data_IF_027910507498
#
_entry.id   IF_027910507498
#
_cell.length_a   1.000
_cell.length_b   1.000
_cell.length_c   1.000
_cell.angle_alpha   90.00
_cell.angle_beta   90.00
_cell.angle_gamma   90.00
#
_symmetry.space_group_name_H-M   'P 1'
#
loop_
_entity.id
_entity.type
_entity.pdbx_description
1 polymer ?
#
# COMPACT_ATOMS: atom_id res chain seq x y z
N UNK A 1 5.22 10.20 21.92
CA UNK A 1 5.22 11.55 20.88
C UNK A 1 3.95 11.96 20.96
N UNK A 2 3.57 13.85 21.08
CA UNK A 2 2.12 13.88 20.96
C UNK A 2 1.55 14.12 19.93
N UNK A 3 0.48 13.65 19.70
CA UNK A 3 -0.39 13.70 18.40
C UNK A 3 -0.15 14.87 17.33
N UNK A 4 -0.09 15.52 17.78
CA UNK A 4 -0.12 16.33 16.36
C UNK A 4 1.30 16.53 15.82
N UNK A 5 2.63 16.48 16.86
CA UNK A 5 3.93 16.00 16.11
C UNK A 5 3.81 14.84 15.34
N UNK A 6 3.09 13.73 15.70
CA UNK A 6 3.04 12.77 14.91
C UNK A 6 2.49 12.52 13.36
N UNK A 7 1.22 13.43 13.83
CA UNK A 7 0.54 13.69 12.38
C UNK A 7 1.47 14.56 11.37
N UNK A 8 1.97 15.82 12.08
CA UNK A 8 3.05 16.08 10.79
C UNK A 8 4.18 16.08 10.36
N UNK A 9 4.64 14.66 11.23
CA UNK A 9 5.55 13.74 10.79
C UNK A 9 5.12 12.97 9.86
N UNK A 10 4.08 11.94 9.95
CA UNK A 10 3.48 11.49 8.79
C UNK A 10 3.61 12.54 7.92
N UNK A 11 2.56 13.37 7.78
CA UNK A 11 2.69 14.40 6.94
C UNK A 11 4.02 14.97 5.65
N UNK A 12 4.68 14.79 6.67
CA UNK A 12 6.13 15.04 6.03
C UNK A 12 6.52 13.71 5.13
N UNK A 13 6.51 12.59 6.03
CA UNK A 13 7.06 11.45 4.68
C UNK A 13 5.81 10.88 3.70
N UNK A 14 4.79 11.79 3.78
CA UNK A 14 4.03 11.75 2.54
C UNK A 14 4.51 12.61 1.81
N UNK A 15 5.00 13.63 1.88
CA UNK A 15 5.64 14.90 0.56
C UNK A 15 6.83 14.44 0.52
N UNK A 16 7.72 13.53 1.29
CA UNK A 16 8.95 13.21 0.70
C UNK A 16 8.76 11.93 0.35
N UNK A 17 8.03 10.93 0.07
CA UNK A 17 7.49 10.09 -0.97
C UNK A 17 6.88 10.70 -2.23
N UNK A 18 6.53 11.48 -2.42
CA UNK A 18 5.89 12.03 -3.54
C UNK A 18 7.03 12.73 -4.73
N UNK A 19 8.08 13.59 -3.26
CA UNK A 19 9.15 13.87 -4.30
C UNK A 19 10.20 12.44 -4.66
N UNK A 20 10.34 11.43 -3.92
CA UNK A 20 11.34 10.26 -4.10
C UNK A 20 10.57 9.63 -5.48
N UNK A 21 8.94 9.29 -5.47
CA UNK A 21 8.36 8.93 -6.88
C UNK A 21 8.55 9.71 -7.72
N UNK A 22 8.69 11.04 -7.60
CA UNK A 22 8.89 12.07 -9.05
C UNK A 22 10.22 11.86 -9.83
N UNK A 23 11.37 11.49 -8.41
CA UNK A 23 12.49 12.01 -9.07
C UNK A 23 13.74 10.47 -8.77
N UNK A 24 12.36 9.19 -9.02
CA UNK A 24 13.45 8.10 -8.91
C UNK A 24 12.44 7.53 -10.20
N UNK A 25 13.13 6.70 -11.12
CA UNK A 25 12.18 5.64 -11.93
C UNK A 25 11.78 4.63 -11.46
N UNK A 26 12.20 4.10 -10.20
CA UNK A 26 11.57 2.72 -9.79
C UNK A 26 11.61 2.59 -8.05
N UNK A 27 10.08 2.94 -7.83
CA UNK A 27 9.90 3.07 -6.69
C UNK A 27 8.98 2.21 -6.20
N UNK A 28 9.24 1.86 -5.08
CA UNK A 28 8.09 0.63 -3.94
C UNK A 28 7.89 1.49 -3.23
N UNK A 29 7.09 1.76 -2.60
CA UNK A 29 6.42 2.08 -1.66
C UNK A 29 5.35 1.14 -0.47
N UNK A 30 5.30 0.90 0.36
CA UNK A 30 4.79 -0.43 1.13
C UNK A 30 4.30 1.01 2.72
N UNK A 31 3.19 1.09 2.28
CA UNK A 31 2.55 2.20 3.89
C UNK A 31 2.37 3.27 2.79
N UNK A 32 1.33 4.09 2.38
CA UNK A 32 1.56 5.65 1.89
C UNK A 32 0.57 6.30 2.27
N UNK A 33 -0.34 7.23 1.92
CA UNK A 33 -1.44 7.78 2.14
C UNK A 33 -2.47 6.93 2.46
N UNK A 34 -2.94 6.05 1.43
CA UNK A 34 -3.90 4.88 1.90
C UNK A 34 -3.90 4.41 3.51
N UNK A 35 -2.27 3.93 3.57
CA UNK A 35 -2.25 3.32 4.91
C UNK A 35 -2.86 4.36 5.94
N UNK A 36 -2.19 5.55 6.01
CA UNK A 36 -2.43 6.96 6.86
C UNK A 36 -3.28 7.35 7.22
N UNK A 37 -4.43 7.01 5.64
CA UNK A 37 -5.80 7.55 6.03
C UNK A 37 -6.72 6.96 6.76
N UNK A 38 -6.25 4.77 6.99
CA UNK A 38 -7.06 4.54 7.70
C UNK A 38 -6.79 4.41 9.01
N UNK A 39 -5.37 4.35 9.21
CA UNK A 39 -4.41 4.05 10.67
C UNK A 39 -4.21 5.52 11.64
N UNK A 40 -4.25 6.67 10.71
CA UNK A 40 -4.01 8.09 11.58
C UNK A 40 -5.38 8.20 12.64
N UNK A 41 -6.63 8.00 11.80
CA UNK A 41 -7.93 8.29 13.03
C UNK A 41 -8.08 7.19 13.82
N UNK A 42 -7.90 6.17 13.28
CA UNK A 42 -7.52 5.36 14.23
C UNK A 42 -6.50 4.58 15.28
N UNK A 43 -5.79 4.79 15.07
CA UNK A 43 -4.81 4.35 16.37
C UNK A 43 -3.67 5.34 16.63
N UNK A 44 -3.63 6.50 15.33
CA UNK A 44 -1.99 7.29 15.30
C UNK A 44 -2.81 8.38 16.39
N UNK A 45 -3.18 9.48 15.68
CA UNK A 45 -4.00 10.73 16.12
C UNK A 45 -5.49 10.80 16.56
N UNK A 46 -6.64 9.87 16.91
CA UNK A 46 -7.85 9.61 16.60
C UNK A 46 -8.67 10.95 16.91
N UNK A 47 -7.90 11.84 17.51
CA UNK A 47 -8.57 13.22 17.92
C UNK A 47 -8.97 14.10 16.79
N UNK A 48 -7.51 14.30 15.82
CA UNK A 48 -7.35 15.05 14.75
C UNK A 48 -8.12 14.74 13.66
N UNK A 49 -8.55 15.58 12.73
CA UNK A 49 -9.62 15.27 11.54
C UNK A 49 -8.45 15.40 10.67
N UNK A 50 -8.60 14.40 9.77
CA UNK A 50 -7.21 14.18 8.57
C UNK A 50 -8.00 14.89 7.40
N UNK A 51 -7.54 15.81 7.19
CA UNK A 51 -7.73 16.61 5.98
C UNK A 51 -7.88 15.76 4.69
N UNK A 52 -8.96 15.85 4.02
CA UNK A 52 -9.50 15.34 2.93
C UNK A 52 -8.59 15.52 1.60
N UNK A 53 -7.56 16.08 1.92
CA UNK A 53 -6.19 16.39 0.50
C UNK A 53 -5.75 15.07 0.47
N UNK A 54 -5.88 13.81 1.14
CA UNK A 54 -4.90 12.22 1.08
C UNK A 54 -5.42 11.78 -0.30
N UNK A 55 -6.47 12.60 -0.80
CA UNK A 55 -6.87 12.07 -2.39
C UNK A 55 -6.23 12.62 -3.43
N UNK A 56 -5.86 14.26 -3.05
CA UNK A 56 -5.32 14.92 -3.98
C UNK A 56 -3.95 14.74 -4.18
N UNK A 57 -3.27 13.91 -3.24
CA UNK A 57 -1.93 13.19 -3.16
C UNK A 57 -2.08 12.47 -4.25
N UNK A 58 -2.73 11.65 -5.05
CA UNK A 58 -2.71 11.20 -6.06
C UNK A 58 -2.39 11.72 -7.53
N UNK A 59 -2.87 13.29 -7.26
CA UNK A 59 -2.95 14.02 -8.80
C UNK A 59 -1.48 14.33 -8.79
N UNK A 60 -0.25 14.30 -7.45
CA UNK A 60 0.98 14.39 -7.65
C UNK A 60 1.97 13.42 -8.11
N UNK A 61 1.29 11.63 -8.00
CA UNK A 61 1.89 10.96 -8.63
C UNK A 61 2.49 10.61 -9.85
N UNK A 62 3.22 9.92 -10.23
CA UNK A 62 3.46 9.99 -11.98
C UNK A 62 2.18 9.23 -12.49
N UNK A 63 2.07 8.87 -13.78
CA UNK A 63 0.95 8.32 -14.36
C UNK A 63 1.27 6.95 -14.37
N UNK A 64 2.40 6.74 -14.70
CA UNK A 64 2.66 5.10 -14.90
C UNK A 64 2.61 4.53 -13.36
N UNK A 65 2.19 5.27 -11.91
CA UNK A 65 1.79 4.22 -11.01
C UNK A 65 1.03 3.62 -10.55
N UNK A 66 1.60 2.17 -10.30
CA UNK A 66 0.48 1.37 -10.10
C UNK A 66 0.35 1.12 -8.58
N UNK A 67 -1.05 0.98 -8.15
CA UNK A 67 -1.83 0.68 -6.82
C UNK A 67 -1.96 -0.50 -6.78
N UNK A 68 -0.80 -1.46 -5.83
CA UNK A 68 -1.41 -2.87 -5.79
C UNK A 68 -2.21 -3.06 -4.24
N UNK A 69 -3.26 -3.83 -4.34
CA UNK A 69 -3.72 -4.25 -2.86
C UNK A 69 -3.54 -5.49 -3.16
N UNK A 70 -2.88 -5.92 -1.85
CA UNK A 70 -2.58 -7.63 -1.06
C UNK A 70 -3.98 -8.04 -0.23
N UNK A 71 -4.81 -8.34 -0.31
CA UNK A 71 -5.57 -9.12 0.58
C UNK A 71 -5.47 -10.83 0.99
N UNK A 72 -6.17 -10.71 1.52
CA UNK A 72 -6.53 -12.41 2.24
C UNK A 72 -7.64 -12.35 3.67
N UNK A 73 -8.04 -13.82 3.54
CA UNK A 73 -9.83 -13.99 4.52
C UNK A 73 -9.20 -13.62 5.86
N UNK A 74 -10.11 -12.71 6.43
CA UNK A 74 -9.63 -12.55 8.23
C UNK A 74 -9.17 -14.12 9.00
N UNK A 75 -10.02 -14.86 8.39
CA UNK A 75 -8.96 -16.25 9.21
C UNK A 75 -7.46 -16.61 9.08
N UNK A 76 -7.39 -15.83 7.45
CA UNK A 76 -5.71 -16.49 7.07
C UNK A 76 -5.11 -15.20 7.96
N UNK A 77 -5.84 -13.59 7.90
CA UNK A 77 -4.81 -13.03 8.36
C UNK A 77 -4.44 -13.25 10.13
N UNK A 78 -5.28 -14.03 10.84
CA UNK A 78 -5.39 -13.84 12.30
C UNK A 78 -4.44 -14.86 12.23
N UNK A 79 -4.61 -16.00 11.28
CA UNK A 79 -3.28 -16.77 11.48
C UNK A 79 -1.94 -16.44 11.42
N UNK A 80 -2.01 -15.76 10.30
CA UNK A 80 -0.31 -15.14 10.05
C UNK A 80 -0.22 -14.29 11.46
N UNK A 81 -1.15 -13.42 11.99
CA UNK A 81 -0.98 -12.69 12.86
C UNK A 81 -0.39 -13.47 14.17
N UNK A 82 -0.56 -14.65 14.16
CA UNK A 82 -0.73 -15.61 15.33
C UNK A 82 0.48 -16.20 15.47
N UNK A 83 1.19 -16.87 14.01
CA UNK A 83 2.28 -17.44 13.79
C UNK A 83 3.68 -16.64 13.66
N UNK A 84 3.23 -15.98 13.61
CA UNK A 84 4.28 -13.90 13.47
C UNK A 84 4.21 -13.07 14.21
N UNK A 85 4.10 -12.59 15.18
CA UNK A 85 3.51 -12.48 16.11
C UNK A 85 4.45 -10.60 16.45
N UNK A 86 4.00 -9.51 15.50
CA UNK A 86 4.64 -8.51 15.56
C UNK A 86 4.69 -8.06 17.08
N UNK A 87 6.05 -7.28 17.46
CA UNK A 87 6.01 -6.47 18.50
C UNK A 87 5.13 -5.24 19.09
N UNK A 88 5.47 -4.89 18.20
CA UNK A 88 3.68 -3.50 18.30
C UNK A 88 3.26 -3.44 17.05
N UNK A 89 1.68 -4.55 17.24
CA UNK A 89 0.72 -4.24 16.32
C UNK A 89 0.20 -3.26 16.43
N UNK A 90 0.02 -2.48 15.28
CA UNK A 90 -0.74 -1.60 14.68
C UNK A 90 -2.47 -2.05 14.53
N UNK A 91 -2.36 -2.75 14.31
CA UNK A 91 -4.28 -3.34 13.97
C UNK A 91 -4.59 -4.11 14.77
N UNK A 92 -5.61 -3.96 16.01
CA UNK A 92 -6.13 -5.05 16.61
C UNK A 92 -6.42 -6.26 16.10
N UNK A 93 -6.52 -7.67 16.72
CA UNK A 93 -7.12 -8.79 15.59
C UNK A 93 -8.95 -8.84 15.43
N UNK A 94 -9.56 -7.81 16.52
CA UNK A 94 -11.05 -7.98 16.69
C UNK A 94 -11.36 -6.41 15.11
N UNK A 95 -10.32 -5.70 14.74
CA UNK A 95 -10.93 -4.76 13.68
C UNK A 95 -10.25 -5.07 12.63
N UNK A 96 -9.71 -6.46 11.96
CA UNK A 96 -9.11 -6.88 11.37
C UNK A 96 -10.42 -6.99 9.95
N UNK A 97 -11.76 -7.18 10.15
CA UNK A 97 -12.49 -7.24 9.37
C UNK A 97 -12.92 -5.55 8.54
N UNK A 98 -12.92 -4.50 9.53
CA UNK A 98 -12.96 -3.14 9.36
C UNK A 98 -12.24 -2.84 8.63
N UNK A 99 -10.79 -3.12 8.75
CA UNK A 99 -9.89 -2.25 8.53
C UNK A 99 -9.39 -2.82 7.18
N UNK A 100 -9.39 -3.80 6.79
CA UNK A 100 -9.49 -4.72 5.29
C UNK A 100 -10.49 -4.10 4.67
N UNK A 101 -11.93 -3.82 4.96
CA UNK A 101 -13.17 -3.23 4.03
C UNK A 101 -12.62 -2.31 3.70
N UNK A 102 -12.15 -1.14 4.93
CA UNK A 102 -11.66 0.15 4.55
C UNK A 102 -10.49 0.11 3.44
N UNK A 103 -9.68 -0.85 3.69
CA UNK A 103 -8.24 -0.80 2.18
C UNK A 103 -9.32 -1.39 1.08
N UNK A 104 -10.28 -2.05 1.16
CA UNK A 104 -11.36 -2.11 0.00
C UNK A 104 -12.02 -0.98 -0.61
N UNK A 105 -12.21 -0.46 0.74
CA UNK A 105 -13.25 0.95 -0.52
C UNK A 105 -11.91 1.72 -0.60
N UNK A 106 -11.18 2.39 0.10
CA UNK A 106 -9.79 3.32 -0.46
C UNK A 106 -9.09 3.13 -1.69
N UNK A 107 -9.24 1.41 -1.92
CA UNK A 107 -8.68 1.13 -3.00
C UNK A 107 -9.20 1.51 -4.31
N UNK A 108 -10.54 1.27 -3.86
CA UNK A 108 -11.74 1.41 -5.10
C UNK A 108 -11.96 2.78 -5.71
N UNK A 109 -11.73 4.06 -4.42
CA UNK A 109 -12.22 5.26 -4.19
C UNK A 109 -11.12 6.23 -5.16
N UNK A 110 -9.38 5.05 -4.80
CA UNK A 110 -8.10 5.60 -5.33
C UNK A 110 -8.84 6.17 -7.12
N UNK A 111 -7.66 7.27 -6.84
CA UNK A 111 -8.08 7.99 -8.52
C UNK A 111 -6.54 7.24 -9.35
N UNK A 112 -5.58 6.69 -8.88
CA UNK A 112 -5.06 5.93 -9.38
C UNK A 112 -5.14 4.41 -10.33
N UNK A 113 -5.35 4.92 -11.91
CA UNK A 113 -5.63 4.23 -13.30
C UNK A 113 -5.00 2.56 -13.21
N UNK A 114 -4.09 2.77 -13.25
CA UNK A 114 -3.21 1.54 -12.97
C UNK A 114 -3.74 0.58 -11.14
N UNK A 115 -4.36 -0.48 -11.63
CA UNK A 115 -4.74 -1.43 -10.26
C UNK A 115 -4.60 -2.51 -10.23
N UNK A 116 -3.43 -3.25 -9.88
CA UNK A 116 -3.87 -4.65 -9.50
C UNK A 116 -4.39 -5.09 -7.88
N UNK A 117 -5.31 -6.30 -7.70
CA UNK A 117 -5.59 -6.81 -6.34
C UNK A 117 -5.33 -8.07 -6.50
N UNK A 118 -4.41 -8.83 -5.24
CA UNK A 118 -3.66 -10.26 -5.28
C UNK A 118 -4.25 -10.63 -3.92
N UNK A 119 -5.29 -11.57 -4.40
CA UNK A 119 -5.18 -12.44 -3.49
C UNK A 119 -5.14 -13.52 -2.56
N UNK A 120 -3.98 -13.19 -1.61
CA UNK A 120 -2.81 -14.10 -1.42
C UNK A 120 -3.43 -15.22 -0.09
N UNK A 121 -4.69 -15.33 0.09
CA UNK A 121 -4.68 -16.52 0.97
C UNK A 121 -4.58 -17.70 0.68
N UNK A 122 -4.51 -18.09 -0.34
CA UNK A 122 -3.87 -19.52 -0.78
C UNK A 122 -2.32 -19.59 -1.37
N UNK A 123 -2.14 -18.55 -1.93
CA UNK A 123 -0.67 -18.33 -2.20
C UNK A 123 0.38 -18.46 -0.94
N UNK A 124 1.53 -19.28 -1.33
CA UNK A 124 2.76 -19.40 -0.54
C UNK A 124 3.37 -18.74 -0.62
N UNK A 125 4.67 -18.48 0.37
CA UNK A 125 5.27 -16.94 0.42
C UNK A 125 6.13 -16.76 -1.02
N UNK A 126 6.77 -17.62 -1.79
CA UNK A 126 7.58 -17.62 -3.00
C UNK A 126 6.60 -17.36 -4.16
N UNK A 127 5.44 -17.79 -4.39
CA UNK A 127 4.37 -17.73 -5.01
C UNK A 127 3.75 -16.02 -5.33
N UNK A 128 3.87 -15.22 -5.11
CA UNK A 128 3.26 -13.76 -4.44
C UNK A 128 4.27 -12.92 -5.76
N UNK A 129 5.54 -12.92 -5.71
CA UNK A 129 6.36 -12.10 -6.80
C UNK A 129 5.92 -12.78 -8.14
N UNK A 130 5.91 -14.37 -8.57
CA UNK A 130 5.50 -14.74 -9.45
C UNK A 130 4.65 -14.02 -10.08
N UNK A 131 3.44 -14.25 -8.90
CA UNK A 131 1.89 -13.61 -9.37
C UNK A 131 1.72 -12.35 -9.59
N UNK A 132 2.34 -11.83 -9.10
CA UNK A 132 2.34 -9.77 -9.25
C UNK A 132 3.21 -9.89 -10.91
N UNK A 133 4.17 -10.54 -10.85
CA UNK A 133 5.16 -10.27 -12.36
C UNK A 133 3.72 -10.51 -13.09
N UNK A 134 3.57 -11.44 -13.02
CA UNK A 134 2.47 -12.36 -14.53
C UNK A 134 1.34 -10.69 -14.54
N UNK A 135 0.35 -10.40 -13.51
CA UNK A 135 -0.16 -9.26 -13.50
C UNK A 135 0.22 -8.41 -13.64
N UNK A 136 1.37 -8.00 -13.75
CA UNK A 136 1.46 -6.27 -13.75
C UNK A 136 1.79 -6.34 -14.90
N UNK A 137 2.31 -7.15 -15.97
CA UNK A 137 2.45 -6.73 -17.27
C UNK A 137 2.09 -6.25 -18.20
N UNK A 138 0.50 -6.43 -18.12
CA UNK A 138 0.02 -5.43 -18.64
C UNK A 138 0.21 -3.69 -18.96
N UNK A 139 0.42 -3.53 -17.78
CA UNK A 139 0.72 -2.33 -16.96
C UNK A 139 2.30 -1.65 -17.37
N UNK A 140 2.96 -2.72 -17.93
CA UNK A 140 4.28 -2.20 -18.04
C UNK A 140 4.79 -1.47 -19.76
N UNK A 141 5.73 -0.47 -19.24
CA UNK A 141 5.52 0.33 -20.82
C UNK A 141 7.33 -0.37 -21.42
N UNK A 142 7.28 0.08 -22.77
CA UNK A 142 8.18 -0.75 -23.68
C UNK A 142 9.50 -1.14 -22.98
N UNK A 143 9.97 0.16 -22.56
CA UNK A 143 11.18 -0.47 -21.08
C UNK A 143 11.13 -0.72 -20.46
N UNK A 144 10.15 -1.08 -19.58
CA UNK A 144 10.08 -1.61 -19.02
C UNK A 144 10.19 -2.98 -19.29
N UNK A 145 9.54 -3.74 -20.35
CA UNK A 145 9.31 -5.05 -21.14
C UNK A 145 11.06 -5.36 -21.36
N UNK A 146 11.83 -4.67 -22.19
CA UNK A 146 12.72 -4.77 -22.20
C UNK A 146 13.81 -5.44 -21.17
N UNK A 147 13.55 -4.11 -20.11
CA UNK A 147 14.60 -4.50 -18.98
C UNK A 147 14.17 -6.17 -18.33
N UNK A 148 12.29 -6.47 -18.28
CA UNK A 148 12.73 -7.47 -18.30
C UNK A 148 13.19 -8.62 -18.72
N UNK A 149 12.93 -8.56 -19.83
CA UNK A 149 13.19 -9.50 -20.51
C UNK A 149 15.04 -10.00 -20.57
N UNK A 150 15.87 -8.82 -20.67
CA UNK A 150 16.98 -8.79 -19.95
C UNK A 150 17.62 -9.38 -19.05
N UNK A 151 16.85 -9.40 -17.90
CA UNK A 151 16.99 -10.33 -16.69
C UNK A 151 16.72 -11.43 -16.25
N UNK A 152 15.67 -12.39 -16.93
CA UNK A 152 15.08 -13.33 -17.61
C UNK A 152 16.35 -14.22 -18.49
N UNK A 153 17.04 -14.04 -19.12
CA UNK A 153 17.91 -14.78 -19.70
C UNK A 153 19.62 -14.80 -19.08
N UNK A 154 19.23 -14.02 -17.76
CA UNK A 154 20.71 -15.05 -16.64
C UNK A 154 20.20 -15.86 -15.94
#
# INVERSE_FOLDING_TARGET
>A
MPPVIKERFQRFQIYYHLDVAANHPDVLLAGFHIEEAIYGPRYYYPKHAWPPYQRRIETHLPADTILLLLTATPEVLRQRMASAPHAYPVVPSEDLEAVSEQFEAEYRASWIERKLRIDTSTLQPGELVPTFMRQVKPFLDTRDLLRWQAVGEE
#
